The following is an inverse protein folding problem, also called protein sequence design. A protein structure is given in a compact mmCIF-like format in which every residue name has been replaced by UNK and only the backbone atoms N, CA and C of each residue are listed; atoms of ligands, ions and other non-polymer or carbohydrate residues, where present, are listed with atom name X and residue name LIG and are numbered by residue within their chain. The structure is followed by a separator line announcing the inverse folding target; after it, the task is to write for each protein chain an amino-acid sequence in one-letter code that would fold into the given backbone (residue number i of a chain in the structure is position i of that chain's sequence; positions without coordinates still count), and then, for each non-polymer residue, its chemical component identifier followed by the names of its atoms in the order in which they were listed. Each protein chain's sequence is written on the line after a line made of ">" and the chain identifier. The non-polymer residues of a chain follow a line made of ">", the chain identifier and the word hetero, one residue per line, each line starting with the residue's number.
data_IF_291480751779
#
_entry.id   IF_291480751779
#
_cell.length_a   1.000
_cell.length_b   1.000
_cell.length_c   1.000
_cell.angle_alpha   90.00
_cell.angle_beta   90.00
_cell.angle_gamma   90.00
#
_symmetry.space_group_name_H-M   'P 1'
#
loop_
_entity.id
_entity.type
_entity.pdbx_description
1 polymer ?
#
# COMPACT_ATOMS: atom_id res chain seq x y z
N UNK A 1 10.74 -17.23 4.53
CA UNK A 1 10.36 -18.03 5.54
C UNK A 1 10.65 -16.96 7.14
N UNK A 2 11.41 -17.28 7.22
CA UNK A 2 11.95 -16.59 8.42
C UNK A 2 11.68 -15.27 8.71
N UNK A 3 11.71 -14.38 7.62
CA UNK A 3 11.86 -12.95 7.41
C UNK A 3 10.10 -12.65 7.07
N UNK A 4 9.32 -13.43 6.40
CA UNK A 4 8.17 -13.51 6.01
C UNK A 4 7.33 -13.73 7.45
N UNK A 5 7.59 -14.94 7.94
CA UNK A 5 6.84 -14.74 9.32
C UNK A 5 7.09 -13.75 10.31
N UNK A 6 8.23 -13.17 10.22
CA UNK A 6 8.84 -11.65 11.41
C UNK A 6 7.85 -10.78 10.86
N UNK A 7 7.61 -10.58 9.64
CA UNK A 7 6.87 -9.39 9.46
C UNK A 7 5.07 -9.60 9.46
N UNK A 8 4.83 -10.85 9.20
CA UNK A 8 3.77 -10.95 9.26
C UNK A 8 3.64 -11.72 10.93
N UNK A 9 4.26 -11.24 12.16
CA UNK A 9 4.20 -11.27 13.33
C UNK A 9 3.94 -9.94 13.79
N UNK A 10 5.01 -9.17 12.82
CA UNK A 10 5.35 -7.28 13.48
C UNK A 10 3.87 -6.76 13.10
N UNK A 11 2.98 -7.32 11.83
CA UNK A 11 1.94 -6.50 11.27
C UNK A 11 0.69 -6.92 12.51
N UNK A 12 0.90 -8.13 13.12
CA UNK A 12 -0.54 -8.58 13.87
C UNK A 12 -0.12 -7.93 14.74
N UNK A 13 1.04 -7.81 15.62
CA UNK A 13 1.46 -6.88 16.64
C UNK A 13 1.04 -5.34 16.63
N UNK A 14 0.94 -4.98 15.64
CA UNK A 14 1.23 -3.92 15.48
C UNK A 14 -1.08 -3.56 15.11
N UNK A 15 -1.44 -4.45 14.38
CA UNK A 15 -3.00 -4.13 14.58
C UNK A 15 -3.74 -4.23 15.91
N UNK A 16 -2.73 -5.63 16.32
CA UNK A 16 -3.54 -5.36 17.90
C UNK A 16 -3.70 -4.42 18.91
N UNK A 17 -2.07 -3.70 18.53
CA UNK A 17 -1.79 -2.43 19.88
C UNK A 17 -2.45 -1.47 19.27
N UNK A 18 -2.74 -1.16 18.38
CA UNK A 18 -3.97 0.34 17.69
C UNK A 18 -5.28 -0.06 17.45
N UNK A 19 -5.99 -1.34 18.05
CA UNK A 19 -7.26 -1.54 18.12
C UNK A 19 -7.93 -1.68 16.70
N UNK A 20 -6.97 -1.47 15.39
CA UNK A 20 -7.41 -1.37 14.43
C UNK A 20 -8.50 -2.83 13.72
N UNK A 21 -9.68 -2.49 13.41
CA UNK A 21 -10.51 -3.76 12.68
C UNK A 21 -9.87 -4.49 11.65
N UNK A 22 -9.05 -3.24 10.83
CA UNK A 22 -8.35 -3.84 9.36
C UNK A 22 -7.20 -3.04 9.42
N UNK A 23 -6.27 -3.80 8.99
CA UNK A 23 -4.95 -3.10 8.79
C UNK A 23 -4.02 -3.51 7.49
N UNK A 24 -3.75 -2.73 6.68
CA UNK A 24 -3.42 -2.70 4.95
C UNK A 24 -1.70 -2.60 5.17
N UNK A 25 -0.98 -3.69 5.08
CA UNK A 25 0.35 -3.37 4.44
C UNK A 25 0.37 -2.81 2.97
N UNK A 26 1.12 -0.99 3.10
CA UNK A 26 1.72 -0.76 2.58
C UNK A 26 2.86 -0.17 2.10
N UNK A 27 2.95 0.50 0.58
CA UNK A 27 4.84 0.29 0.47
C UNK A 27 4.58 1.73 -0.17
N UNK A 28 5.44 2.71 0.07
CA UNK A 28 5.70 3.94 -0.41
C UNK A 28 6.17 3.90 -1.89
N UNK A 29 5.98 4.45 -2.92
CA UNK A 29 6.06 4.38 -4.14
C UNK A 29 6.89 6.15 -4.80
N UNK A 30 7.41 6.24 -5.45
CA UNK A 30 7.91 7.58 -5.95
C UNK A 30 8.29 6.95 -7.43
N UNK A 31 7.56 7.75 -8.41
CA UNK A 31 7.42 8.19 -9.97
C UNK A 31 8.50 9.79 -10.60
N UNK A 32 9.30 9.43 -11.07
CA UNK A 32 9.95 10.74 -11.79
C UNK A 32 9.23 10.68 -12.65
N UNK A 33 9.08 11.95 -13.10
CA UNK A 33 8.02 12.60 -14.39
C UNK A 33 9.35 13.11 -15.38
N UNK A 34 9.75 12.21 -15.94
CA UNK A 34 10.59 13.22 -17.23
C UNK A 34 10.33 14.11 -17.70
N UNK A 35 9.06 14.90 -17.58
CA UNK A 35 8.56 16.33 -18.45
C UNK A 35 8.25 17.33 -17.44
N UNK A 36 9.05 18.43 -17.73
CA UNK A 36 8.47 19.72 -16.60
C UNK A 36 6.68 19.54 -16.65
N UNK A 37 5.99 19.84 -15.32
CA UNK A 37 5.01 19.64 -15.40
C UNK A 37 4.46 21.39 -15.13
N UNK A 38 3.04 21.42 -15.65
CA UNK A 38 2.70 22.63 -15.40
C UNK A 38 1.10 22.55 -15.06
N UNK A 39 1.28 23.88 -13.75
CA UNK A 39 -0.21 23.64 -13.01
C UNK A 39 -0.44 25.20 -13.62
N UNK A 40 -1.77 25.04 -13.57
CA UNK A 40 -2.95 25.86 -14.56
C UNK A 40 -3.92 26.46 -13.45
N UNK A 41 -4.36 27.69 -13.94
CA UNK A 41 -5.60 28.50 -12.65
C UNK A 41 -5.94 28.88 -14.24
N UNK A 42 -6.79 28.24 -14.18
CA UNK A 42 -7.83 27.75 -15.80
C UNK A 42 -6.86 28.44 -16.87
N UNK A 43 -6.96 29.59 -17.62
CA UNK A 43 -5.30 29.72 -18.39
C UNK A 43 -4.21 29.77 -18.43
N UNK A 44 -4.29 30.33 -16.94
CA UNK A 44 -2.82 30.65 -16.96
C UNK A 44 -2.26 30.01 -16.13
N UNK A 45 -0.75 29.90 -16.41
CA UNK A 45 0.14 29.27 -15.63
C UNK A 45 0.51 29.84 -14.21
N UNK A 46 0.17 28.76 -13.20
CA UNK A 46 0.35 29.48 -11.84
C UNK A 46 2.17 29.05 -11.53
N UNK A 47 2.26 27.76 -11.96
CA UNK A 47 3.65 27.43 -11.70
C UNK A 47 4.26 25.97 -13.34
N UNK A 48 5.25 25.86 -12.64
CA UNK A 48 6.18 24.93 -13.27
C UNK A 48 7.03 24.42 -12.78
N UNK A 49 6.83 22.98 -12.67
CA UNK A 49 8.42 22.12 -11.42
C UNK A 49 8.51 21.17 -12.46
N UNK A 50 9.82 21.31 -12.96
CA UNK A 50 11.15 20.51 -13.81
C UNK A 50 11.19 19.37 -13.16
N UNK A 51 10.35 18.20 -13.98
CA UNK A 51 10.70 16.84 -13.45
C UNK A 51 10.85 16.61 -12.25
N UNK A 52 8.96 16.82 -11.70
CA UNK A 52 8.73 16.27 -10.67
C UNK A 52 9.06 15.03 -10.13
N UNK A 53 9.21 14.98 -8.68
CA UNK A 53 8.82 13.13 -8.17
C UNK A 53 7.27 13.33 -7.69
N UNK A 54 7.04 12.19 -7.84
CA UNK A 54 5.53 12.32 -7.06
C UNK A 54 6.03 11.19 -5.97
N UNK A 55 5.25 11.23 -5.41
CA UNK A 55 5.53 10.09 -3.87
C UNK A 55 4.05 9.95 -3.85
N UNK A 56 3.93 8.65 -3.10
CA UNK A 56 2.35 8.21 -2.85
C UNK A 56 2.70 6.71 -1.97
N UNK A 57 1.76 6.16 -1.18
CA UNK A 57 1.35 4.95 -0.76
C UNK A 57 0.30 4.02 -1.69
N UNK A 58 0.84 2.95 -2.07
CA UNK A 58 0.16 2.13 -2.37
C UNK A 58 -0.16 0.68 -1.92
N UNK A 59 -1.17 -0.26 -1.57
CA UNK A 59 -1.34 -1.36 -1.71
C UNK A 59 -0.61 -2.20 -1.77
N UNK A 60 0.09 -3.21 -0.90
CA UNK A 60 0.66 -4.09 -1.04
C UNK A 60 0.41 -5.26 -0.85
N UNK A 61 -0.89 -5.56 -1.01
CA UNK A 61 -1.58 -6.94 -0.95
C UNK A 61 -1.68 -7.80 0.17
N UNK A 62 -1.47 -7.55 1.27
CA UNK A 62 -1.03 -7.81 2.48
C UNK A 62 -2.64 -6.64 3.23
N UNK A 63 -3.22 -7.61 4.01
CA UNK A 63 -4.11 -7.84 5.19
C UNK A 63 -4.21 -8.38 6.02
N UNK A 64 -4.81 -7.89 7.37
CA UNK A 64 -4.99 -8.50 8.75
C UNK A 64 -6.27 -7.67 8.78
N UNK A 65 -7.59 -9.09 9.22
CA UNK A 65 -8.84 -7.82 9.27
C UNK A 65 -9.48 -8.83 10.67
N UNK A 66 -9.87 -8.18 11.59
CA UNK A 66 -10.67 -9.12 12.69
C UNK A 66 -12.01 -9.47 12.24
N UNK A 67 -12.20 -10.81 12.45
CA UNK A 67 -13.60 -11.78 12.06
C UNK A 67 -14.90 -10.93 11.86
N UNK A 68 -14.91 -9.63 12.56
CA UNK A 68 -16.32 -8.64 12.36
C UNK A 68 -16.00 -8.10 10.76
N UNK A 69 -15.29 -8.06 10.06
CA UNK A 69 -15.25 -7.54 8.79
C UNK A 69 -15.93 -8.59 7.69
N UNK A 70 -15.84 -9.79 8.09
CA UNK A 70 -16.45 -10.56 7.22
C UNK A 70 -17.88 -10.07 7.35
N UNK A 71 -18.74 -9.65 8.31
CA UNK A 71 -20.03 -9.37 8.04
C UNK A 71 -20.31 -8.14 6.61
N UNK A 72 -19.12 -6.92 6.63
CA UNK A 72 -19.48 -6.26 5.86
C UNK A 72 -19.19 -6.90 4.11
N UNK A 73 -18.95 -8.21 4.19
CA UNK A 73 -18.63 -8.46 2.39
C UNK A 73 -19.57 -9.15 2.42
N UNK A 74 -20.63 -8.54 0.77
CA UNK A 74 -21.53 -9.15 0.48
C UNK A 74 -21.27 -10.51 0.06
N UNK A 75 -22.81 -11.47 -0.46
CA UNK A 75 -22.71 -12.76 -0.79
C UNK A 75 -22.10 -12.54 -2.59
N UNK A 76 -21.36 -11.65 -2.92
CA UNK A 76 -21.45 -11.83 -4.18
C UNK A 76 -19.71 -10.96 -4.37
N UNK A 77 -19.12 -11.36 -5.47
CA UNK A 77 -17.60 -10.65 -5.38
C UNK A 77 -17.38 -9.50 -4.58
N UNK A 78 -16.70 -9.10 -4.35
CA UNK A 78 -15.97 -7.85 -3.34
C UNK A 78 -14.70 -7.95 -2.80
N UNK A 79 -14.02 -6.95 -3.64
CA UNK A 79 -12.24 -7.07 -3.33
C UNK A 79 -12.03 -6.35 -2.07
N UNK A 80 -10.82 -6.00 -1.96
CA UNK A 80 -10.27 -5.81 -0.60
C UNK A 80 -10.38 -3.79 -0.68
N UNK A 81 -10.04 -3.55 -1.68
CA UNK A 81 -10.61 -1.85 -1.74
C UNK A 81 -11.41 -2.03 -1.46
N UNK A 82 -12.85 -2.40 -1.63
CA UNK A 82 -14.08 -1.87 -2.03
C UNK A 82 -14.31 -2.28 -0.32
N UNK A 83 -13.76 -3.37 0.52
CA UNK A 83 -13.77 -3.38 1.82
C UNK A 83 -13.51 -2.43 2.76
N UNK A 84 -12.54 -1.80 2.69
CA UNK A 84 -11.64 -0.94 3.02
C UNK A 84 -12.20 0.44 3.23
N UNK A 85 -12.74 0.39 1.82
CA UNK A 85 -13.50 1.89 1.41
C UNK A 85 -14.95 1.62 2.39
N UNK A 86 -15.62 0.80 2.19
CA UNK A 86 -16.69 0.29 3.57
C UNK A 86 -16.16 0.53 4.74
N UNK A 87 -15.69 0.25 5.50
CA UNK A 87 -15.08 0.06 6.65
C UNK A 87 -14.57 1.65 6.88
N UNK A 88 -13.96 2.39 6.27
CA UNK A 88 -13.88 3.69 6.56
C UNK A 88 -14.92 4.71 6.47
N UNK A 89 -16.13 3.99 5.93
CA UNK A 89 -17.29 4.96 5.91
C UNK A 89 -17.94 4.68 6.98
N UNK A 90 -18.01 3.55 7.62
CA UNK A 90 -18.54 3.19 9.00
C UNK A 90 -17.88 3.50 10.42
N UNK A 91 -16.50 4.33 9.84
CA UNK A 91 -15.49 5.11 11.15
C UNK A 91 -15.40 4.20 11.87
N UNK A 92 -15.08 2.63 11.74
CA UNK A 92 -14.08 2.02 12.19
C UNK A 92 -12.81 2.44 11.88
N UNK A 93 -11.79 1.99 13.03
CA UNK A 93 -10.13 1.88 12.57
C UNK A 93 -10.02 1.08 11.77
N UNK A 94 -8.92 2.11 10.38
CA UNK A 94 -8.64 1.19 9.87
C UNK A 94 -6.96 1.85 9.92
N UNK A 95 -6.20 0.86 9.86
CA UNK A 95 -4.65 1.51 9.52
C UNK A 95 -3.78 1.19 8.56
N UNK A 96 -2.48 1.82 8.40
CA UNK A 96 -1.68 1.49 7.61
C UNK A 96 -0.37 0.62 8.29
N UNK A 97 0.30 -0.40 7.58
CA UNK A 97 1.52 -1.08 8.17
C UNK A 97 2.39 -0.78 7.42
N UNK A 98 3.44 -0.12 7.27
CA UNK A 98 4.28 0.37 6.13
C UNK A 98 5.64 -0.88 6.32
N UNK A 99 5.67 -1.49 4.92
CA UNK A 99 6.87 -2.49 4.41
C UNK A 99 8.02 -2.24 4.11
N UNK A 100 8.01 -1.19 4.32
CA UNK A 100 9.70 -0.63 4.08
C UNK A 100 10.82 -1.47 4.05
N UNK A 101 10.97 -1.78 5.43
CA UNK A 101 12.10 -2.91 5.05
C UNK A 101 11.92 -3.95 4.15
N UNK A 102 10.58 -4.44 3.96
CA UNK A 102 10.45 -5.98 2.92
C UNK A 102 11.21 -4.91 1.77
N UNK A 103 10.45 -4.12 1.27
CA UNK A 103 10.70 -3.58 -0.07
C UNK A 103 12.13 -2.88 -0.33
N UNK A 104 12.99 -2.70 0.19
CA UNK A 104 14.13 -2.40 0.62
C UNK A 104 14.99 -3.44 0.25
N UNK A 105 14.99 -4.30 0.70
CA UNK A 105 15.82 -5.37 0.86
C UNK A 105 14.61 -6.06 -1.06
N UNK A 106 13.93 -5.91 -1.63
CA UNK A 106 13.83 -6.62 -3.14
C UNK A 106 14.11 -5.38 -4.25
N UNK A 107 14.53 -4.03 -3.00
CA UNK A 107 15.26 -3.03 -3.99
C UNK A 107 16.29 -2.66 -4.12
N UNK A 108 17.16 -3.36 -2.93
CA UNK A 108 18.91 -3.68 -2.63
C UNK A 108 19.03 -4.57 -3.51
N UNK A 109 17.96 -5.60 -3.86
CA UNK A 109 18.53 -6.93 -4.65
C UNK A 109 19.19 -6.21 -6.26
N UNK A 110 20.68 -6.03 -5.86
CA UNK A 110 21.26 -4.91 -7.65
C UNK A 110 20.44 -5.99 -8.60
N UNK A 111 19.76 -6.82 -8.56
CA UNK A 111 18.77 -7.20 -9.61
C UNK A 111 17.16 -6.86 -9.56
N UNK A 112 17.12 -5.92 -9.40
CA UNK A 112 15.52 -5.65 -9.96
C UNK A 112 14.74 -6.25 -10.53
N UNK A 113 15.38 -6.68 -11.51
CA UNK A 113 14.90 -7.74 -12.65
C UNK A 113 14.81 -9.12 -12.01
N UNK A 114 15.68 -9.28 -11.10
CA UNK A 114 15.55 -10.65 -10.59
C UNK A 114 14.32 -10.67 -9.57
N UNK A 115 14.53 -9.60 -9.04
CA UNK A 115 12.93 -9.39 -8.24
C UNK A 115 11.74 -9.64 -8.48
N UNK A 116 11.87 -8.89 -9.60
CA UNK A 116 10.56 -8.73 -10.68
C UNK A 116 10.11 -10.03 -11.23
N UNK A 117 11.34 -11.04 -11.82
CA UNK A 117 10.86 -12.08 -11.79
C UNK A 117 10.12 -13.23 -11.35
N UNK A 118 10.86 -13.14 -9.76
CA UNK A 118 10.86 -13.74 -8.55
C UNK A 118 8.91 -13.58 -8.49
N UNK A 119 8.62 -12.35 -7.99
CA UNK A 119 7.39 -11.76 -7.76
C UNK A 119 6.43 -12.02 -8.96
N UNK A 120 6.81 -12.15 -10.42
CA UNK A 120 6.21 -12.52 -11.52
C UNK A 120 5.70 -14.11 -11.48
N UNK A 121 6.83 -14.91 -10.93
CA UNK A 121 6.42 -16.33 -11.06
C UNK A 121 5.98 -17.14 -9.34
N UNK A 122 5.68 -15.85 -8.66
CA UNK A 122 5.46 -15.94 -7.47
C UNK A 122 3.64 -15.99 -7.02
N UNK A 123 3.07 -14.88 -7.86
CA UNK A 123 1.96 -14.70 -8.49
C UNK A 123 1.80 -14.37 -9.56
#
# INVERSE_FOLDING_TARGET
>A
TTKSNLYFKKMLDFHIKHNSIATMGIKKYSINSPYGEVNLVNESISSINEKPTHKFFANAGIYILNPECVDLVPKKFFDMTSLFKKIILTKKKTISFPLEEYWKDIGRLSDYETANKEFVNKY
#
